data_IF_697249657728
#
_entry.id   IF_697249657728
#
_cell.length_a   1.000
_cell.length_b   1.000
_cell.length_c   1.000
_cell.angle_alpha   90.00
_cell.angle_beta   90.00
_cell.angle_gamma   90.00
#
_symmetry.space_group_name_H-M   'P 1'
#
loop_
_entity.id
_entity.type
_entity.pdbx_description
1 polymer ?
#
# COMPACT_ATOMS: atom_id res chain seq x y z
N UNK A 1 -12.13 -7.00 12.52
CA UNK A 1 -10.86 -7.48 11.82
C UNK A 1 -11.11 -8.74 10.95
N UNK A 2 -10.22 -9.06 10.34
CA UNK A 2 -10.24 -10.29 9.40
C UNK A 2 -9.43 -11.49 10.31
N UNK A 3 -10.43 -12.13 10.82
CA UNK A 3 -9.83 -13.32 11.87
C UNK A 3 -9.24 -14.49 11.19
N UNK A 4 -10.07 -15.02 10.82
CA UNK A 4 -9.99 -15.98 9.43
C UNK A 4 -10.71 -16.03 7.97
N UNK A 5 -9.80 -16.36 6.95
CA UNK A 5 -10.28 -16.41 5.38
C UNK A 5 -10.32 -17.71 4.90
N UNK A 6 -11.13 -18.68 3.91
CA UNK A 6 -11.53 -19.53 3.51
C UNK A 6 -11.20 -19.38 1.75
N UNK A 7 -9.96 -20.05 1.50
CA UNK A 7 -10.10 -19.35 0.03
C UNK A 7 -9.45 -20.88 -0.75
N UNK A 8 -9.65 -21.89 -1.18
CA UNK A 8 -9.01 -22.53 -2.25
C UNK A 8 -9.64 -23.92 -1.36
N UNK A 9 -10.30 -24.28 -0.57
CA UNK A 9 -10.36 -25.51 0.42
C UNK A 9 -9.53 -25.38 1.53
N UNK A 10 -8.35 -24.18 1.91
CA UNK A 10 -7.75 -23.80 2.60
C UNK A 10 -8.19 -22.69 3.60
N UNK A 11 -8.36 -22.41 5.23
CA UNK A 11 -8.44 -22.42 5.87
C UNK A 11 -7.15 -21.35 6.32
N UNK A 12 -7.27 -19.66 6.65
CA UNK A 12 -6.13 -18.44 6.67
C UNK A 12 -6.48 -18.38 7.84
N UNK A 13 -5.92 -18.47 9.14
CA UNK A 13 -5.78 -17.49 10.29
C UNK A 13 -4.75 -16.37 10.56
N UNK A 14 -5.72 -15.11 10.66
CA UNK A 14 -4.58 -13.76 10.54
C UNK A 14 -4.40 -13.35 11.89
N UNK A 15 -5.38 -13.42 13.05
CA UNK A 15 -5.14 -12.92 14.47
C UNK A 15 -6.35 -13.46 14.84
N UNK A 16 -6.24 -13.65 16.82
CA UNK A 16 -6.94 -13.83 17.39
C UNK A 16 -7.37 -13.25 17.92
N UNK A 17 -9.25 -13.28 18.04
CA UNK A 17 -10.22 -12.82 18.90
C UNK A 17 -9.88 -12.11 19.80
N UNK A 18 -8.93 -12.39 20.99
CA UNK A 18 -8.92 -11.53 22.32
C UNK A 18 -8.54 -10.26 22.18
N UNK A 19 -7.56 -9.98 21.11
CA UNK A 19 -6.87 -9.16 21.07
C UNK A 19 -8.48 -7.59 20.16
N UNK A 20 -9.00 -7.07 20.43
CA UNK A 20 -10.14 -6.41 19.73
C UNK A 20 -10.46 -5.49 20.12
N UNK A 21 -9.59 -5.07 21.41
CA UNK A 21 -9.60 -3.98 22.08
C UNK A 21 -8.81 -2.25 20.95
N UNK A 22 -10.09 -2.18 20.34
CA UNK A 22 -10.00 -0.60 19.22
C UNK A 22 -8.83 -0.34 18.96
N UNK A 23 -7.35 -1.34 18.58
CA UNK A 23 -6.09 -1.23 18.44
C UNK A 23 -5.57 -1.89 16.84
N UNK A 24 -5.07 -0.91 16.24
CA UNK A 24 -5.10 -1.52 14.97
C UNK A 24 -4.23 -3.20 15.46
N UNK A 25 -4.14 -3.51 14.22
CA UNK A 25 -3.70 -5.46 14.01
C UNK A 25 -2.87 -5.37 12.57
N UNK A 26 -1.38 -5.93 12.92
CA UNK A 26 -0.50 -5.95 11.81
C UNK A 26 -0.44 -7.75 11.82
N UNK A 27 -0.78 -8.42 10.18
CA UNK A 27 -0.06 -9.43 10.08
C UNK A 27 0.73 -9.95 8.86
N UNK A 28 1.31 -10.17 9.15
CA UNK A 28 3.00 -9.86 8.28
C UNK A 28 2.65 -11.62 7.54
N UNK A 29 2.18 -12.09 6.18
CA UNK A 29 2.16 -13.43 5.95
C UNK A 29 3.28 -13.65 4.96
N UNK A 30 4.21 -14.59 5.00
CA UNK A 30 5.37 -14.97 5.15
C UNK A 30 5.05 -16.45 3.94
N UNK A 31 6.18 -16.82 3.10
CA UNK A 31 6.32 -17.86 2.57
C UNK A 31 6.82 -17.38 1.12
N UNK A 32 7.69 -18.52 0.77
CA UNK A 32 8.70 -19.33 -0.44
C UNK A 32 7.41 -18.32 -1.63
N UNK A 33 8.72 -17.93 -2.95
CA UNK A 33 8.19 -17.24 -4.11
C UNK A 33 7.22 -18.46 -4.59
N UNK A 34 5.79 -18.00 -4.99
CA UNK A 34 4.81 -18.78 -5.79
C UNK A 34 4.09 -19.58 -4.76
N UNK A 35 3.72 -19.28 -3.11
CA UNK A 35 3.33 -20.06 -2.19
C UNK A 35 1.81 -19.43 -2.43
N UNK A 36 1.59 -18.21 -3.53
CA UNK A 36 -0.01 -18.08 -3.70
C UNK A 36 -0.23 -16.60 -2.46
N UNK A 37 0.66 -16.16 -1.91
CA UNK A 37 0.07 -14.88 -1.31
C UNK A 37 -0.39 -13.12 -1.63
N UNK A 38 -0.09 -12.81 -3.00
CA UNK A 38 -0.47 -11.96 -4.00
C UNK A 38 -1.99 -12.46 -4.48
N UNK A 39 -1.72 -13.75 -4.35
CA UNK A 39 -3.80 -14.23 -5.09
C UNK A 39 -4.37 -14.38 -3.64
N UNK A 40 -3.78 -14.78 -2.46
CA UNK A 40 -4.45 -14.49 -1.14
C UNK A 40 -4.88 -12.97 -0.80
N UNK A 41 -3.94 -12.10 -1.09
CA UNK A 41 -4.45 -10.75 -0.82
C UNK A 41 -5.36 -10.19 -1.75
N UNK A 42 -5.73 -10.69 -3.00
CA UNK A 42 -6.48 -10.67 -4.31
C UNK A 42 -7.65 -11.15 -3.89
N UNK A 43 -7.81 -12.27 -3.14
CA UNK A 43 -9.20 -12.99 -3.07
C UNK A 43 -9.41 -12.11 -1.58
N UNK A 44 -9.12 -12.15 -0.55
CA UNK A 44 -9.34 -10.72 0.61
C UNK A 44 -10.51 -9.67 0.22
N UNK A 45 -9.32 -9.38 -0.79
CA UNK A 45 -9.92 -7.92 -1.61
C UNK A 45 -10.67 -7.78 -2.25
N UNK A 46 -11.05 -8.95 -3.04
CA UNK A 46 -12.44 -9.39 -3.71
C UNK A 46 -13.57 -9.75 -3.47
N UNK A 47 -13.48 -10.52 -1.70
CA UNK A 47 -14.40 -10.98 -1.51
C UNK A 47 -15.29 -9.91 -0.22
N UNK A 48 -13.86 -9.74 0.24
CA UNK A 48 -14.36 -8.18 1.17
C UNK A 48 -15.30 -6.89 0.77
N UNK A 49 -14.49 -6.81 -0.36
CA UNK A 49 -15.12 -5.67 -0.99
C UNK A 49 -16.65 -5.47 -1.62
N UNK A 50 -16.61 -7.13 -1.97
CA UNK A 50 -17.86 -6.97 -2.78
C UNK A 50 -19.17 -7.31 -1.16
N UNK A 51 -18.75 -7.91 0.15
CA UNK A 51 -19.25 -7.83 1.32
C UNK A 51 -19.76 -7.00 1.26
N UNK A 52 -19.03 -5.38 1.59
CA UNK A 52 -19.56 -4.16 1.41
C UNK A 52 -20.54 -3.74 0.54
N UNK A 53 -19.94 -3.83 -0.47
CA UNK A 53 -20.73 -3.38 -1.94
C UNK A 53 -21.09 -4.56 -2.86
N UNK A 54 -22.10 -5.48 -3.02
CA UNK A 54 -22.28 -6.71 -3.80
C UNK A 54 -22.44 -6.48 -5.36
N UNK A 55 -22.30 -4.72 -5.81
CA UNK A 55 -22.49 -4.72 -7.10
C UNK A 55 -21.11 -4.10 -7.34
N UNK A 56 -20.24 -4.11 -6.96
CA UNK A 56 -18.73 -3.87 -7.35
C UNK A 56 -18.39 -4.22 -8.50
N UNK A 57 -17.60 -3.66 -9.74
CA UNK A 57 -17.48 -4.25 -10.75
C UNK A 57 -16.22 -4.31 -10.66
N UNK A 58 -15.23 -5.37 -11.23
CA UNK A 58 -13.84 -5.70 -11.56
C UNK A 58 -13.62 -5.75 -12.93
N UNK A 59 -12.87 -5.70 -13.71
CA UNK A 59 -12.29 -5.73 -14.48
C UNK A 59 -11.71 -7.08 -15.21
N UNK A 60 -11.03 -7.55 -14.11
CA UNK A 60 -10.76 -9.05 -14.07
C UNK A 60 -11.21 -10.29 -13.15
N UNK A 61 -12.83 -10.34 -13.46
CA UNK A 61 -13.44 -10.72 -12.41
C UNK A 61 -13.81 -12.09 -13.27
N UNK A 62 -13.41 -13.09 -14.51
CA UNK A 62 -12.99 -14.00 -15.08
C UNK A 62 -12.00 -14.57 -14.61
N UNK A 63 -11.27 -13.83 -13.70
CA UNK A 63 -9.91 -14.60 -13.32
C UNK A 63 -10.09 -15.03 -12.26
N UNK A 64 -10.81 -14.32 -11.49
CA UNK A 64 -11.54 -14.63 -9.25
C UNK A 64 -12.51 -15.75 -10.22
N UNK A 65 -11.93 -17.34 -10.54
CA UNK A 65 -12.61 -17.53 -10.75
C UNK A 65 -13.94 -18.30 -9.39
N UNK A 66 -15.22 -18.17 -9.89
CA UNK A 66 -16.19 -19.02 -8.75
C UNK A 66 -16.08 -20.22 -8.03
N UNK A 67 -15.06 -20.64 -8.51
CA UNK A 67 -14.29 -21.95 -7.16
C UNK A 67 -13.53 -21.12 -6.25
N UNK A 68 -13.34 -20.23 -5.56
CA UNK A 68 -12.99 -19.47 -4.55
C UNK A 68 -14.49 -19.43 -3.91
N UNK A 69 -14.85 -20.44 -3.31
CA UNK A 69 -16.07 -20.49 -2.46
C UNK A 69 -15.92 -20.08 -1.15
N UNK A 70 -16.56 -19.24 -0.96
CA UNK A 70 -17.61 -19.14 0.10
C UNK A 70 -15.98 -18.61 1.40
N UNK A 71 -16.50 -17.60 1.48
CA UNK A 71 -15.85 -16.79 3.03
C UNK A 71 -17.12 -17.73 4.05
N UNK A 72 -16.77 -18.50 4.55
CA UNK A 72 -17.62 -18.74 5.58
C UNK A 72 -16.43 -18.41 6.96
N UNK A 73 -17.22 -17.04 7.64
CA UNK A 73 -16.83 -17.12 8.87
C UNK A 73 -15.95 -15.70 8.68
N UNK A 74 -16.21 -15.13 7.91
CA UNK A 74 -15.75 -13.82 8.06
C UNK A 74 -17.47 -12.78 9.60
N UNK A 75 -16.33 -13.03 10.54
CA UNK A 75 -17.41 -12.84 12.12
C UNK A 75 -17.20 -11.35 11.39
N UNK A 76 -18.84 -11.07 11.55
CA UNK A 76 -18.76 -9.74 11.89
C UNK A 76 -18.19 -8.48 11.06
N UNK A 77 -17.62 -8.81 9.89
CA UNK A 77 -16.61 -7.34 9.24
C UNK A 77 -17.39 -6.38 9.39
N UNK A 78 -17.25 -5.56 10.21
CA UNK A 78 -17.25 -4.28 9.81
C UNK A 78 -16.38 -3.33 9.33
N UNK A 79 -15.75 -3.41 8.62
CA UNK A 79 -14.77 -3.10 7.28
C UNK A 79 -15.50 -1.74 6.81
N UNK A 80 -15.45 -0.18 7.00
CA UNK A 80 -15.79 0.83 6.30
C UNK A 80 -15.16 0.97 4.80
N UNK A 81 -13.57 0.47 4.49
CA UNK A 81 -12.98 0.26 3.50
C UNK A 81 -11.87 -0.75 3.15
N UNK A 82 -11.43 -1.01 2.16
CA UNK A 82 -10.12 -1.92 1.49
C UNK A 82 -9.55 -1.12 0.70
N UNK A 83 -8.28 -0.91 1.24
CA UNK A 83 -7.59 -0.31 0.64
C UNK A 83 -5.92 -1.64 -0.16
N UNK A 84 -6.08 -1.44 -1.51
CA UNK A 84 -5.11 -2.27 -1.98
C UNK A 84 -4.18 -1.69 -2.31
N UNK A 85 -2.49 -1.60 -1.97
CA UNK A 85 -1.09 -0.94 -2.04
C UNK A 85 -0.27 -1.69 -2.72
N UNK A 86 0.28 -1.78 -3.89
CA UNK A 86 1.87 -2.73 -4.18
C UNK A 86 2.43 -1.65 -4.96
N UNK A 87 4.20 -1.96 -4.94
CA UNK A 87 4.75 -1.31 -5.81
C UNK A 87 5.08 -2.40 -6.64
N UNK A 88 4.83 -3.66 -7.02
CA UNK A 88 4.95 -4.55 -7.88
C UNK A 88 3.77 -4.18 -9.11
N UNK A 89 4.68 -3.62 -10.67
CA UNK A 89 3.46 -4.07 -11.70
C UNK A 89 3.27 -5.70 -12.15
N UNK A 90 3.49 -6.32 -11.40
CA UNK A 90 2.80 -7.60 -11.63
C UNK A 90 1.93 -8.51 -10.55
N UNK A 91 1.40 -6.74 -9.39
CA UNK A 91 0.34 -7.63 -8.00
C UNK A 91 -0.76 -8.11 -9.01
N UNK A 92 -1.64 -8.29 -8.19
CA UNK A 92 -2.65 -9.35 -8.29
C UNK A 92 -3.99 -8.87 -7.69
N UNK A 93 -4.39 -7.82 -7.43
CA UNK A 93 -5.06 -6.84 -6.85
C UNK A 93 -6.22 -6.81 -8.13
N UNK A 94 -7.53 -7.17 -7.68
CA UNK A 94 -8.55 -6.46 -8.57
C UNK A 94 -8.27 -4.96 -8.85
N UNK A 95 -8.88 -5.06 -9.78
CA UNK A 95 -9.27 -3.54 -10.50
C UNK A 95 -10.56 -3.27 -10.57
N UNK A 96 -10.79 -2.16 -10.39
CA UNK A 96 -12.12 -1.39 -10.25
C UNK A 96 -12.48 -1.24 -11.93
N UNK A 97 -13.93 -1.41 -12.28
CA UNK A 97 -14.25 -1.02 -13.97
C UNK A 97 -14.23 0.18 -13.52
N UNK A 98 -14.08 1.09 -14.60
CA UNK A 98 -14.56 2.13 -14.94
C UNK A 98 -15.85 2.59 -15.31
N UNK A 99 -17.11 2.17 -14.67
CA UNK A 99 -18.13 2.27 -15.34
C UNK A 99 -18.61 3.70 -15.42
N UNK A 100 -19.61 4.18 -16.84
CA UNK A 100 -19.97 4.87 -16.94
C UNK A 100 -21.02 5.37 -16.73
N UNK A 101 -21.12 4.68 -15.22
CA UNK A 101 -22.93 4.88 -14.71
C UNK A 101 -22.57 4.79 -13.56
N UNK A 102 -22.03 4.49 -12.35
CA UNK A 102 -21.23 4.37 -10.99
C UNK A 102 -20.40 5.16 -10.88
N UNK A 103 -20.64 5.96 -9.54
CA UNK A 103 -19.56 6.81 -8.69
C UNK A 103 -18.92 5.71 -8.37
N UNK A 104 -17.56 5.89 -8.44
CA UNK A 104 -16.02 5.21 -8.29
C UNK A 104 -16.44 4.86 -6.48
N UNK A 105 -17.09 3.41 -6.47
CA UNK A 105 -17.17 2.77 -5.36
C UNK A 105 -16.11 3.22 -4.19
N UNK A 106 -16.50 4.21 -2.96
CA UNK A 106 -15.96 4.70 -2.54
C UNK A 106 -15.46 3.00 -1.19
N UNK A 107 -15.34 2.64 -1.21
CA UNK A 107 -15.50 0.90 -0.50
C UNK A 107 -14.13 0.32 -0.55
N UNK A 108 -13.96 0.42 -2.35
CA UNK A 108 -12.48 -0.41 -2.52
C UNK A 108 -11.47 0.60 -3.24
N UNK A 109 -10.22 0.86 -2.96
CA UNK A 109 -9.34 1.68 -3.53
C UNK A 109 -7.98 0.68 -3.60
N UNK A 110 -7.22 0.97 -5.01
CA UNK A 110 -6.36 0.32 -5.64
C UNK A 110 -5.34 1.36 -6.01
N UNK A 111 -4.15 1.07 -4.88
CA UNK A 111 -3.29 2.27 -5.38
C UNK A 111 -2.12 1.02 -6.04
N UNK A 112 -1.54 0.90 -7.32
CA UNK A 112 -0.32 0.33 -8.05
C UNK A 112 -0.02 0.52 -9.37
N UNK A 113 1.08 0.19 -9.85
CA UNK A 113 1.49 0.44 -10.88
C UNK A 113 0.35 -0.15 -12.02
N UNK A 114 -0.36 -0.88 -12.06
CA UNK A 114 -1.28 -1.90 -12.97
C UNK A 114 -1.91 -0.81 -13.43
N UNK A 115 -2.57 -0.81 -14.87
CA UNK A 115 -3.66 -0.22 -15.64
C UNK A 115 -3.56 1.42 -15.70
N UNK A 116 -1.69 1.79 -15.48
CA UNK A 116 -1.50 2.98 -16.00
C UNK A 116 -1.09 2.89 -17.17
N UNK A 117 -0.48 3.87 -18.01
CA UNK A 117 -0.14 4.36 -19.03
C UNK A 117 1.72 4.17 -19.02
N UNK A 118 2.44 3.58 -20.07
CA UNK A 118 3.53 2.66 -19.59
C UNK A 118 4.56 4.00 -19.98
N UNK A 119 4.52 5.22 -20.40
CA UNK A 119 5.05 6.04 -20.66
C UNK A 119 5.60 7.25 -19.53
N UNK A 120 4.71 7.20 -18.67
CA UNK A 120 4.62 7.91 -17.15
C UNK A 120 4.32 7.46 -15.85
N UNK A 121 4.68 5.63 -15.41
CA UNK A 121 3.42 5.04 -14.88
C UNK A 121 4.05 5.97 -13.57
N UNK A 122 4.98 5.98 -13.23
CA UNK A 122 5.06 6.32 -11.85
C UNK A 122 4.46 7.79 -11.18
N UNK A 123 4.68 8.75 -12.90
CA UNK A 123 4.04 10.12 -12.28
C UNK A 123 2.37 10.17 -11.86
N UNK A 124 1.95 9.42 -12.88
CA UNK A 124 0.75 9.06 -13.04
C UNK A 124 0.30 8.51 -11.74
N UNK A 125 0.93 7.27 -11.46
CA UNK A 125 0.61 7.11 -10.10
C UNK A 125 0.68 8.06 -8.79
N UNK A 126 1.34 8.77 -8.96
CA UNK A 126 2.09 10.26 -7.95
C UNK A 126 1.00 10.97 -8.04
N UNK A 127 0.16 11.67 -9.11
CA UNK A 127 -0.33 12.28 -9.29
C UNK A 127 -2.24 11.95 -8.47
N UNK A 128 -2.22 10.63 -8.49
CA UNK A 128 -3.58 9.78 -8.06
C UNK A 128 -3.70 9.98 -6.35
N UNK A 129 -2.52 9.88 -6.04
CA UNK A 129 -2.06 9.66 -4.70
C UNK A 129 -2.23 10.92 -4.32
N UNK A 130 -1.50 12.07 -4.85
CA UNK A 130 -1.46 13.47 -4.58
C UNK A 130 -3.18 14.04 -4.39
N UNK A 131 -3.30 13.97 -5.66
CA UNK A 131 -4.97 14.27 -5.79
C UNK A 131 -5.96 13.65 -4.43
N UNK A 132 -5.65 12.69 -4.33
CA UNK A 132 -6.34 11.68 -3.33
C UNK A 132 -6.47 12.27 -2.21
N UNK A 133 -4.99 12.86 -1.93
CA UNK A 133 -4.58 13.52 -0.62
C UNK A 133 -4.91 14.40 -0.47
N UNK A 134 -4.86 15.31 -1.62
CA UNK A 134 -5.55 16.58 -1.22
C UNK A 134 -7.12 16.79 -1.17
N UNK A 135 -7.51 15.90 -1.81
CA UNK A 135 -9.44 15.70 -1.07
C UNK A 135 -9.34 15.15 0.18
N UNK A 136 -8.42 14.06 0.57
CA UNK A 136 -8.72 13.46 2.06
C UNK A 136 -8.64 14.65 2.90
N UNK A 137 -7.35 15.25 2.77
CA UNK A 137 -7.18 16.42 3.78
C UNK A 137 -7.72 17.97 3.71
N UNK A 138 -8.98 17.83 2.30
CA UNK A 138 -10.17 19.26 2.27
C UNK A 138 -10.97 18.71 3.39
N UNK A 139 -11.33 17.76 3.49
CA UNK A 139 -12.32 16.90 4.58
C UNK A 139 -12.09 16.91 5.87
N UNK A 140 -10.76 16.36 6.16
CA UNK A 140 -10.37 15.80 7.41
C UNK A 140 -8.86 16.51 7.49
N UNK A 141 -8.18 17.35 8.02
CA UNK A 141 -6.89 18.03 7.73
C UNK A 141 -6.18 17.31 9.12
N UNK A 142 -6.93 16.32 9.95
CA UNK A 142 -5.90 15.59 10.63
C UNK A 142 -4.89 14.39 10.17
N UNK A 143 -5.53 14.00 8.54
CA UNK A 143 -5.03 13.35 7.91
C UNK A 143 -3.56 13.53 7.34
N UNK A 144 -3.19 14.91 7.53
CA UNK A 144 -1.60 15.11 6.78
C UNK A 144 -0.72 15.21 8.19
N UNK A 145 -1.25 14.53 9.23
CA UNK A 145 -0.41 14.11 10.62
C UNK A 145 0.33 12.77 10.26
N UNK A 146 -0.26 12.33 9.72
CA UNK A 146 0.28 10.73 8.95
C UNK A 146 1.49 11.00 8.12
N UNK A 147 1.52 11.99 7.36
CA UNK A 147 2.18 12.01 5.99
C UNK A 147 3.30 12.75 6.62
N UNK A 148 2.96 13.94 7.77
CA UNK A 148 4.44 14.27 8.52
C UNK A 148 5.23 13.78 8.85
N UNK A 149 4.42 12.74 10.03
CA UNK A 149 5.46 11.63 11.02
C UNK A 149 6.63 11.21 9.76
N UNK A 150 6.13 10.61 8.54
CA UNK A 150 6.54 9.46 7.64
C UNK A 150 7.57 10.59 7.31
N UNK A 151 7.52 11.56 6.47
CA UNK A 151 8.25 12.62 5.66
C UNK A 151 9.62 13.38 6.64
N UNK A 152 8.95 13.67 7.87
CA UNK A 152 9.85 13.35 8.91
C UNK A 152 11.13 12.72 9.16
N UNK A 153 10.57 11.13 9.48
CA UNK A 153 11.80 9.83 9.67
C UNK A 153 12.32 9.92 8.37
N UNK A 154 11.52 10.29 7.09
CA UNK A 154 12.47 10.43 5.68
C UNK A 154 13.97 11.16 5.83
N UNK A 155 13.93 12.29 6.43
CA UNK A 155 14.93 13.57 6.44
C UNK A 155 14.03 14.51 5.94
N UNK A 156 12.95 14.67 5.27
CA UNK A 156 12.20 16.12 5.48
C UNK A 156 11.55 16.59 6.46
N UNK A 157 11.13 18.13 6.05
CA UNK A 157 10.23 19.14 6.97
C UNK A 157 8.88 18.70 7.18
N UNK A 158 8.54 17.63 6.52
CA UNK A 158 7.11 17.24 7.52
C UNK A 158 6.22 17.82 5.98
N UNK A 159 6.21 18.74 5.14
CA UNK A 159 5.22 18.97 4.48
C UNK A 159 5.83 18.91 2.46
N UNK A 160 4.69 18.49 1.81
CA UNK A 160 4.48 18.90 0.44
C UNK A 160 4.12 19.40 -0.33
N UNK A 161 5.23 20.08 -0.91
CA UNK A 161 4.80 21.03 -2.29
C UNK A 161 4.31 20.19 -3.43
N UNK A 162 3.13 20.50 -3.80
CA UNK A 162 2.63 19.79 -5.20
C UNK A 162 2.36 21.00 -5.95
N UNK A 163 3.23 21.32 -7.42
CA UNK A 163 2.77 22.36 -8.47
C UNK A 163 1.97 21.84 -9.39
N UNK A 164 1.24 22.80 -9.37
CA UNK A 164 0.23 22.52 -10.83
C UNK A 164 -0.02 23.18 -11.43
N UNK A 165 -0.21 22.83 -12.97
CA UNK A 165 -0.69 23.61 -13.79
C UNK A 165 -2.23 23.77 -14.75
N UNK A 166 -2.94 24.78 -15.22
CA UNK A 166 -3.56 24.84 -16.60
C UNK A 166 -3.43 23.38 -17.02
N UNK A 167 -4.93 22.89 -17.53
CA UNK A 167 -4.81 21.92 -18.54
C UNK A 167 -4.87 22.60 -20.28
N UNK A 168 -5.52 23.87 -19.61
CA UNK A 168 -6.21 25.07 -21.11
C UNK A 168 -4.33 25.53 -21.38
N UNK A 169 -4.07 25.78 -22.59
CA UNK A 169 -3.19 26.27 -23.26
C UNK A 169 -3.48 27.66 -22.70
N UNK A 170 -2.41 29.26 -22.65
CA UNK A 170 -2.82 30.64 -22.67
C UNK A 170 -3.99 30.74 -23.70
N UNK A 171 -3.37 31.16 -24.97
CA UNK A 171 -3.75 31.17 -26.15
C UNK A 171 -5.70 30.88 -26.42
N UNK A 172 -6.12 29.61 -26.06
CA UNK A 172 -7.16 28.64 -25.72
C UNK A 172 -8.05 29.47 -24.76
N UNK A 173 -7.58 29.66 -23.65
CA UNK A 173 -8.17 30.57 -22.02
C UNK A 173 -8.63 31.34 -22.85
N UNK A 174 -7.88 32.49 -23.12
CA UNK A 174 -8.19 33.54 -23.77
C UNK A 174 -9.04 33.54 -24.22
N UNK A 175 -8.96 32.87 -25.56
CA UNK A 175 -10.20 32.85 -27.12
C UNK A 175 -11.10 32.30 -26.00
N UNK A 176 -11.34 31.61 -25.32
CA UNK A 176 -12.82 31.00 -24.07
C UNK A 176 -13.38 32.24 -23.36
N UNK A 177 -12.46 33.14 -22.63
CA UNK A 177 -13.23 34.12 -21.74
C UNK A 177 -13.27 35.25 -22.58
N UNK A 178 -12.84 35.76 -23.39
CA UNK A 178 -12.93 36.75 -24.51
C UNK A 178 -14.57 36.63 -25.48
N UNK A 179 -14.43 35.27 -25.12
CA UNK A 179 -15.93 35.10 -26.21
C UNK A 179 -17.50 35.70 -25.32
N UNK A 180 -18.53 36.07 -26.57
CA UNK A 180 -19.56 36.40 -26.10
C UNK A 180 -20.32 35.40 -25.73
N UNK A 181 -19.91 33.92 -25.74
CA UNK A 181 -21.10 33.07 -25.08
C UNK A 181 -19.50 31.94 -24.42
N UNK A 182 -18.93 32.43 -23.26
CA UNK A 182 -17.62 31.70 -22.81
C UNK A 182 -17.81 29.85 -22.45
N UNK A 183 -19.35 29.92 -21.85
CA UNK A 183 -19.94 28.80 -21.68
C UNK A 183 -20.02 27.47 -22.90
N UNK A 184 -20.51 28.26 -24.46
CA UNK A 184 -21.10 27.44 -25.25
C UNK A 184 -18.94 26.95 -25.69
N UNK A 185 -18.25 27.89 -26.12
CA UNK A 185 -16.78 27.85 -26.83
C UNK A 185 -16.43 27.30 -25.67
N UNK A 186 -16.28 26.37 -24.23
CA UNK A 186 -15.80 25.71 -23.29
C UNK A 186 -16.04 24.46 -24.06
N UNK A 187 -17.52 24.37 -24.38
CA UNK A 187 -18.14 23.22 -24.67
C UNK A 187 -17.51 22.63 -25.50
N UNK A 188 -17.42 23.68 -26.91
CA UNK A 188 -16.55 23.13 -27.72
C UNK A 188 -15.47 23.13 -27.94
N UNK A 189 -14.59 23.43 -26.99
CA UNK A 189 -13.22 23.21 -26.51
C UNK A 189 -13.23 21.77 -25.86
N UNK A 190 -14.27 21.66 -25.19
CA UNK A 190 -14.28 19.96 -24.13
C UNK A 190 -14.86 19.02 -25.80
N UNK A 191 -14.85 18.98 -26.53
CA UNK A 191 -15.15 18.29 -27.58
C UNK A 191 -14.17 18.22 -28.71
N UNK A 192 -13.20 18.99 -28.76
CA UNK A 192 -11.92 19.14 -29.56
C UNK A 192 -11.05 17.78 -28.90
N UNK A 193 -10.43 17.43 -29.65
CA UNK A 193 -9.00 16.38 -29.27
C UNK A 193 -8.29 16.89 -28.69
N UNK A 194 -7.45 18.08 -28.80
CA UNK A 194 -6.91 18.42 -27.91
C UNK A 194 -7.44 18.54 -26.76
N UNK A 195 -8.70 18.54 -25.85
CA UNK A 195 -8.68 18.59 -24.90
C UNK A 195 -8.91 16.95 -23.98
N UNK A 196 -9.07 15.84 -24.82
CA UNK A 196 -9.01 14.32 -24.60
C UNK A 196 -7.85 13.86 -23.49
N UNK A 197 -6.74 14.53 -23.45
CA UNK A 197 -5.67 13.95 -22.77
C UNK A 197 -5.63 14.53 -20.88
N UNK A 198 -6.03 15.56 -20.62
CA UNK A 198 -6.33 15.63 -19.74
C UNK A 198 -7.45 16.31 -19.01
N UNK A 199 -8.45 16.81 -19.65
CA UNK A 199 -9.86 17.62 -18.69
C UNK A 199 -10.75 15.87 -19.01
N UNK A 200 -11.50 15.67 -18.08
CA UNK A 200 -12.66 14.79 -17.94
C UNK A 200 -13.89 15.22 -18.22
N UNK A 201 -14.15 15.31 -20.09
CA UNK A 201 -14.75 15.32 -20.18
C UNK A 201 -16.38 14.92 -19.92
N UNK A 202 -16.61 13.62 -19.14
CA UNK A 202 -17.67 13.18 -18.35
C UNK A 202 -17.96 13.81 -17.02
N UNK A 203 -16.69 14.84 -16.14
CA UNK A 203 -17.08 15.52 -14.79
C UNK A 203 -18.55 16.49 -15.87
N UNK A 204 -18.47 16.80 -16.36
CA UNK A 204 -19.17 18.18 -16.96
C UNK A 204 -20.56 17.37 -17.46
N UNK A 205 -20.86 16.36 -17.96
CA UNK A 205 -22.16 15.34 -18.25
C UNK A 205 -22.82 15.13 -17.20
N UNK A 206 -24.00 15.33 -17.53
CA UNK A 206 -25.47 15.02 -16.29
C UNK A 206 -25.56 13.08 -16.19
N UNK A 207 -25.74 12.79 -15.67
CA UNK A 207 -26.36 11.24 -15.54
C UNK A 207 -27.43 10.90 -16.57
N UNK A 208 -27.86 11.88 -17.38
CA UNK A 208 -28.62 11.45 -18.58
C UNK A 208 -28.92 12.14 -19.39
N UNK A 209 -27.10 12.61 -20.18
CA UNK A 209 -26.79 13.22 -20.68
C UNK A 209 -26.71 14.20 -21.24
N UNK A 210 -26.37 15.24 -22.08
CA UNK A 210 -25.96 16.70 -21.88
C UNK A 210 -25.20 16.99 -20.85
N UNK A 211 -24.59 18.42 -21.12
CA UNK A 211 -23.75 18.98 -19.99
C UNK A 211 -24.25 19.54 -18.45
N UNK A 212 -23.58 19.75 -17.96
CA UNK A 212 -23.94 20.32 -16.84
C UNK A 212 -23.79 21.93 -16.69
N UNK A 213 -24.38 22.97 -17.24
CA UNK A 213 -24.15 23.93 -17.01
C UNK A 213 -23.58 24.88 -15.87
N UNK A 214 -24.44 24.13 -15.09
CA UNK A 214 -23.68 24.89 -13.08
C UNK A 214 -22.28 24.71 -12.77
N UNK A 215 -21.61 23.31 -13.64
CA UNK A 215 -20.26 23.24 -13.46
C UNK A 215 -19.54 23.28 -14.54
N UNK A 216 -20.16 24.12 -16.15
CA UNK A 216 -19.49 24.77 -16.94
C UNK A 216 -19.27 26.38 -16.57
N UNK A 217 -20.18 27.06 -16.18
CA UNK A 217 -20.40 28.13 -15.35
C UNK A 217 -19.22 28.25 -14.21
N UNK A 218 -19.32 27.61 -13.39
CA UNK A 218 -18.43 27.08 -12.31
C UNK A 218 -17.27 27.12 -13.08
N UNK A 219 -16.84 26.47 -13.78
CA UNK A 219 -15.32 26.02 -14.82
C UNK A 219 -14.90 27.50 -15.00
N UNK A 220 -15.82 28.28 -15.84
CA UNK A 220 -15.31 29.73 -16.17
C UNK A 220 -15.08 30.68 -15.64
N UNK A 221 -15.90 30.65 -14.49
CA UNK A 221 -15.59 31.38 -13.25
C UNK A 221 -14.22 31.35 -12.50
N UNK A 222 -13.65 30.03 -12.90
CA UNK A 222 -12.57 29.55 -11.65
C UNK A 222 -11.39 29.98 -12.84
N UNK A 223 -11.68 29.74 -14.47
CA UNK A 223 -10.68 30.16 -14.89
C UNK A 223 -10.32 31.83 -14.95
N UNK A 224 -11.39 32.47 -15.00
CA UNK A 224 -11.31 33.68 -14.98
C UNK A 224 -11.07 34.02 -13.71
N UNK A 225 -11.37 33.86 -12.68
CA UNK A 225 -10.21 34.36 -11.74
C UNK A 225 -8.66 33.70 -11.86
N UNK A 226 -8.36 32.64 -12.16
CA UNK A 226 -7.20 32.11 -12.49
C UNK A 226 -6.37 33.35 -13.53
N UNK A 227 -6.82 33.53 -14.79
CA UNK A 227 -6.76 34.99 -15.94
C UNK A 227 -6.38 36.17 -15.34
N UNK A 228 -7.18 36.90 -14.46
CA UNK A 228 -7.25 37.83 -13.53
C UNK A 228 -6.25 38.12 -12.86
N UNK A 229 -5.71 37.01 -11.77
CA UNK A 229 -4.61 36.74 -10.72
C UNK A 229 -2.75 36.99 -11.65
N UNK A 230 -3.31 36.84 -13.01
CA UNK A 230 -1.64 37.13 -13.97
C UNK A 230 -0.64 35.73 -13.61
N UNK A 231 -1.37 34.86 -12.74
CA UNK A 231 -0.38 33.35 -12.44
C UNK A 231 0.29 33.15 -13.16
N UNK A 232 1.86 32.83 -13.31
CA UNK A 232 2.22 32.11 -14.29
C UNK A 232 2.28 30.66 -14.26
N UNK A 233 2.06 30.42 -15.30
CA UNK A 233 1.58 29.02 -16.04
C UNK A 233 0.91 27.59 -15.00
N UNK A 234 1.50 27.91 -13.52
CA UNK A 234 2.00 26.48 -12.22
C UNK A 234 1.73 27.70 -11.24
N UNK A 235 1.24 26.68 -9.91
CA UNK A 235 1.01 27.51 -8.68
C UNK A 235 1.07 26.11 -7.85
N UNK A 236 1.10 26.45 -6.96
CA UNK A 236 1.81 25.53 -5.55
C UNK A 236 0.58 25.21 -4.46
N UNK A 237 -0.03 23.78 -4.14
CA UNK A 237 -0.78 23.33 -2.93
C UNK A 237 0.30 22.69 -2.18
N UNK A 238 0.75 23.87 -1.00
CA UNK A 238 1.46 23.03 0.24
C UNK A 238 0.43 22.25 0.70
N UNK A 239 1.14 21.25 1.56
CA UNK A 239 0.48 19.97 2.12
C UNK A 239 1.13 20.14 3.49
N UNK A 240 0.91 20.48 4.51
CA UNK A 240 1.83 20.04 5.82
C UNK A 240 0.86 19.51 6.94
N UNK A 241 1.37 19.45 8.24
CA UNK A 241 0.18 19.03 9.39
C UNK A 241 -0.74 19.82 9.94
N UNK A 242 -0.45 21.57 9.09
CA UNK A 242 -1.92 22.15 9.49
C UNK A 242 -3.01 22.07 8.37
N UNK A 243 -2.97 20.92 7.61
CA UNK A 243 -3.62 21.01 6.13
C UNK A 243 -3.45 21.53 5.10
N UNK A 244 -4.18 22.14 4.12
CA UNK A 244 -3.30 22.26 2.75
C UNK A 244 -3.36 24.07 3.10
N UNK A 245 -2.32 24.75 2.52
CA UNK A 245 -2.03 25.82 2.72
C UNK A 245 -2.05 26.54 0.72
N UNK A 246 -3.28 27.02 0.48
CA UNK A 246 -3.10 27.85 -0.76
C UNK A 246 -2.95 28.70 -1.28
N UNK A 247 -2.27 29.04 -2.13
CA UNK A 247 -1.24 30.30 -2.88
C UNK A 247 -2.64 31.15 -2.87
N UNK A 248 -3.63 31.40 -3.03
CA UNK A 248 -4.74 32.37 -3.66
C UNK A 248 -5.82 32.23 -1.93
N UNK A 249 -6.06 33.82 -1.61
CA UNK A 249 -7.20 33.68 -0.50
C UNK A 249 -8.57 33.66 -1.94
N UNK A 250 -8.64 33.94 -2.79
CA UNK A 250 -9.89 33.51 -3.99
C UNK A 250 -10.28 32.04 -4.31
N UNK A 251 -9.72 31.17 -3.91
CA UNK A 251 -9.64 30.17 -4.31
C UNK A 251 -9.84 29.23 -2.78
N UNK A 252 -11.18 28.76 -2.58
CA UNK A 252 -11.31 27.66 -1.51
C UNK A 252 -10.88 26.40 -1.91
N UNK A 253 -11.09 25.18 -0.61
CA UNK A 253 -10.73 23.81 -0.84
C UNK A 253 -11.60 23.18 -1.85
N UNK A 254 -13.23 23.49 -1.81
CA UNK A 254 -13.65 22.88 -2.92
C UNK A 254 -13.48 23.75 -4.54
N UNK A 255 -12.97 24.65 -4.73
CA UNK A 255 -12.51 25.36 -6.11
C UNK A 255 -11.46 24.40 -6.33
N UNK A 256 -10.73 24.41 -5.48
CA UNK A 256 -9.23 23.57 -5.57
C UNK A 256 -9.20 22.34 -6.12
N UNK A 257 -10.83 21.39 -5.51
CA UNK A 257 -10.82 19.96 -5.61
C UNK A 257 -11.93 19.42 -7.15
N UNK A 258 -12.43 21.02 -7.43
CA UNK A 258 -13.17 21.04 -8.21
C UNK A 258 -12.15 20.79 -9.81
N UNK A 259 -11.04 21.77 -9.44
CA UNK A 259 -10.05 22.20 -10.27
C UNK A 259 -9.22 20.44 -10.41
N UNK A 260 -8.71 19.91 -9.61
CA UNK A 260 -8.13 18.91 -9.75
C UNK A 260 -9.22 17.40 -10.44
N UNK A 261 -10.61 17.83 -10.09
CA UNK A 261 -11.49 16.25 -10.35
C UNK A 261 -11.78 16.35 -11.92
N UNK A 262 -12.06 17.84 -12.13
CA UNK A 262 -12.42 17.97 -13.82
C UNK A 262 -11.61 17.71 -14.60
N UNK A 263 -10.02 17.67 -13.96
CA UNK A 263 -8.64 17.78 -15.05
C UNK A 263 -8.30 18.71 -15.70
N UNK A 264 -9.19 20.33 -14.92
CA UNK A 264 -8.72 21.87 -15.42
C UNK A 264 -7.22 22.18 -15.32
N UNK A 265 -6.99 21.65 -13.97
CA UNK A 265 -5.44 21.40 -13.40
C UNK A 265 -4.49 19.80 -13.30
N UNK A 266 -3.55 20.06 -13.89
CA UNK A 266 -2.60 19.16 -14.24
C UNK A 266 -1.39 18.87 -13.01
N UNK A 267 -1.27 17.69 -12.01
CA UNK A 267 0.02 18.02 -11.24
C UNK A 267 1.15 17.99 -12.23
N UNK A 268 2.29 18.75 -11.60
CA UNK A 268 3.35 18.47 -13.00
C UNK A 268 4.79 18.57 -11.74
N UNK A 269 5.19 18.72 -10.74
CA UNK A 269 5.81 18.29 -9.92
C UNK A 269 5.52 18.38 -8.04
N UNK A 270 6.12 17.25 -7.63
CA UNK A 270 5.60 17.51 -6.21
C UNK A 270 7.94 17.57 -5.61
N UNK A 271 7.80 18.69 -4.32
CA UNK A 271 8.78 19.23 -3.91
C UNK A 271 8.89 18.35 -2.44
N UNK A 272 9.95 18.30 -2.08
CA UNK A 272 10.10 18.21 -0.67
C UNK A 272 11.43 18.88 0.25
N UNK A 273 11.49 19.27 1.32
CA UNK A 273 12.37 19.86 1.41
C UNK A 273 12.98 19.03 2.90
N UNK A 274 14.54 19.12 2.11
CA UNK A 274 15.20 18.54 3.36
C UNK A 274 15.37 19.06 4.56
N UNK A 275 15.35 18.58 6.01
CA UNK A 275 15.37 19.16 7.48
C UNK A 275 16.87 19.53 7.65
N UNK A 276 17.82 18.65 7.11
CA UNK A 276 19.51 19.11 7.70
C UNK A 276 19.98 20.46 6.58
N UNK A 277 19.55 20.28 5.43
CA UNK A 277 20.46 21.35 4.74
C UNK A 277 19.11 22.39 3.82
N UNK A 278 17.85 22.30 4.38
CA UNK A 278 16.98 23.04 3.34
C UNK A 278 16.59 23.30 2.39
N UNK A 279 17.12 22.14 1.43
CA UNK A 279 17.25 21.90 0.38
C UNK A 279 15.67 21.25 -0.14
N UNK A 280 15.38 21.92 -1.48
CA UNK A 280 14.33 21.66 -1.96
C UNK A 280 14.54 20.07 -3.03
N UNK A 281 13.88 18.97 -2.98
CA UNK A 281 14.46 17.98 -3.59
C UNK A 281 12.61 17.73 -4.63
N UNK A 282 12.98 17.44 -5.95
CA UNK A 282 11.69 17.00 -6.50
C UNK A 282 11.94 15.08 -5.99
N UNK A 283 10.89 14.80 -5.75
CA UNK A 283 10.40 13.14 -5.70
C UNK A 283 11.03 12.76 -6.62
N UNK A 284 11.11 12.78 -7.50
CA UNK A 284 11.66 11.87 -8.87
C UNK A 284 12.69 11.81 -8.76
N UNK A 285 13.56 12.90 -7.90
CA UNK A 285 15.19 13.03 -7.66
C UNK A 285 15.48 12.16 -6.31
N UNK A 286 14.43 11.90 -5.62
CA UNK A 286 15.01 11.58 -4.26
C UNK A 286 15.28 9.65 -4.41
N UNK A 287 15.74 8.44 -3.34
CA UNK A 287 16.33 7.65 -3.82
C UNK A 287 14.81 7.23 -4.38
N UNK A 288 14.89 5.36 -4.85
CA UNK A 288 13.77 4.83 -5.26
C UNK A 288 12.94 4.51 -3.81
N UNK A 289 13.79 3.80 -2.86
CA UNK A 289 12.87 4.04 -1.64
C UNK A 289 12.73 4.55 -0.96
N UNK A 290 13.08 5.85 -0.77
CA UNK A 290 12.32 7.07 -0.69
C UNK A 290 11.00 7.64 -0.93
N UNK A 291 11.38 7.54 -2.44
CA UNK A 291 10.12 7.52 -3.32
C UNK A 291 9.12 6.29 -2.66
N UNK A 292 9.33 4.80 -2.60
CA UNK A 292 8.76 3.92 -2.78
C UNK A 292 7.70 3.98 -1.07
N UNK A 293 8.28 4.65 -0.29
CA UNK A 293 7.62 4.78 1.15
C UNK A 293 6.89 5.96 1.16
N UNK A 294 7.43 7.38 0.84
CA UNK A 294 6.23 8.50 0.45
C UNK A 294 5.27 7.96 0.04
N UNK A 295 5.46 7.80 -1.51
CA UNK A 295 4.42 7.59 -2.16
C UNK A 295 3.23 6.72 -1.93
N UNK A 296 3.56 5.42 -1.08
CA UNK A 296 2.49 4.38 -0.57
C UNK A 296 1.92 4.95 0.54
N UNK A 297 2.65 5.84 1.48
CA UNK A 297 2.31 6.18 3.07
C UNK A 297 0.99 7.04 2.68
N UNK A 298 1.70 8.32 1.69
CA UNK A 298 0.70 9.21 1.41
C UNK A 298 -0.37 8.39 0.50
N UNK A 299 -0.30 7.45 -0.20
CA UNK A 299 -1.66 6.89 -0.93
C UNK A 299 -2.66 6.14 0.11
N UNK A 300 -1.70 5.59 1.40
CA UNK A 300 -2.62 5.32 2.33
C UNK A 300 -3.69 5.94 3.40
N UNK A 301 -2.73 7.72 3.51
CA UNK A 301 -3.20 8.33 4.10
C UNK A 301 -4.80 8.91 3.41
N UNK A 302 -4.67 9.14 2.26
CA UNK A 302 -5.11 9.42 1.22
C UNK A 302 -6.52 8.98 1.62
N UNK A 303 -7.08 7.38 2.09
CA UNK A 303 -8.25 6.81 2.04
C UNK A 303 -8.64 6.33 3.06
N UNK A 304 -7.23 6.63 4.16
CA UNK A 304 -7.51 5.62 5.27
C UNK A 304 -8.38 5.99 6.18
N UNK A 305 -9.34 5.63 6.96
CA UNK A 305 -10.40 5.87 8.11
C UNK A 305 -10.34 4.97 9.21
N UNK A 306 -11.37 5.30 10.29
CA UNK A 306 -11.28 3.65 11.04
C UNK A 306 -11.99 2.72 10.59
N UNK A 307 -11.79 1.35 11.00
CA UNK A 307 -12.14 0.31 10.41
C UNK A 307 -11.56 -0.35 9.18
N UNK A 308 -10.85 0.15 8.86
CA UNK A 308 -9.97 -0.33 6.91
C UNK A 308 -9.67 -1.32 7.22
N UNK A 309 -9.35 -2.26 6.35
CA UNK A 309 -8.90 -3.58 5.75
C UNK A 309 -7.52 -2.31 4.91
N UNK A 310 -6.40 -3.08 4.84
CA UNK A 310 -5.07 -2.16 4.40
C UNK A 310 -4.34 -3.47 4.15
N UNK A 311 -4.42 -3.80 3.01
CA UNK A 311 -3.72 -4.97 2.14
C UNK A 311 -2.50 -4.22 1.41
N UNK A 312 -1.28 -4.72 1.40
CA UNK A 312 -0.02 -4.12 1.20
C UNK A 312 0.61 -5.71 0.49
N UNK A 313 1.22 -5.83 -0.63
CA UNK A 313 1.62 -6.52 -1.12
C UNK A 313 3.11 -5.83 -1.87
N UNK A 314 4.40 -6.31 -1.30
CA UNK A 314 5.93 -6.97 -1.94
C UNK A 314 6.25 -5.26 -1.62
N UNK A 315 6.20 -4.66 -0.22
CA UNK A 315 6.53 -3.25 0.47
C UNK A 315 7.96 -3.42 0.07
N UNK A 316 8.65 -4.54 0.24
CA UNK A 316 10.44 -4.50 0.19
C UNK A 316 10.85 -4.22 -1.38
N UNK A 317 9.96 -3.81 -2.11
CA UNK A 317 9.92 -3.48 -3.08
C UNK A 317 11.54 -1.81 -4.10
N UNK A 318 12.31 -1.79 -4.26
CA UNK A 318 12.98 -0.89 -3.52
C UNK A 318 13.66 -0.87 -2.76
N UNK A 319 13.16 -1.36 -1.34
CA UNK A 319 13.89 -0.43 -0.19
C UNK A 319 15.13 -0.86 -0.13
N UNK A 320 15.88 -0.12 0.74
CA UNK A 320 17.01 -0.69 1.40
C UNK A 320 17.11 -1.46 2.95
N UNK A 321 17.52 -2.51 2.55
CA UNK A 321 17.57 -3.30 4.02
C UNK A 321 16.85 -2.48 5.37
N UNK A 322 17.57 -1.39 5.83
CA UNK A 322 17.28 -0.41 6.96
C UNK A 322 16.09 -0.67 6.91
N UNK A 323 15.69 0.61 5.62
CA UNK A 323 14.10 0.36 5.80
C UNK A 323 13.27 -0.60 5.81
N UNK A 324 13.28 -1.70 5.45
CA UNK A 324 12.84 -3.12 5.66
C UNK A 324 12.39 -3.57 6.69
N UNK A 325 13.71 -3.11 7.67
CA UNK A 325 13.09 -3.31 9.35
C UNK A 325 12.41 -2.37 9.72
N UNK A 326 12.18 -0.84 9.33
CA UNK A 326 11.81 -0.03 9.83
C UNK A 326 10.12 0.63 9.38
N UNK A 327 10.04 -0.85 8.81
CA UNK A 327 8.77 -0.48 7.85
C UNK A 327 7.22 -0.75 8.59
N UNK A 328 7.09 -1.64 9.29
CA UNK A 328 6.02 -2.10 10.33
C UNK A 328 6.15 -1.09 11.69
N UNK A 329 7.38 -0.69 12.03
CA UNK A 329 7.12 0.47 13.15
C UNK A 329 6.73 1.63 12.67
N UNK A 330 7.12 1.93 11.16
CA UNK A 330 6.76 3.29 10.56
C UNK A 330 5.26 3.40 9.94
N UNK A 331 4.29 1.81 9.81
CA UNK A 331 3.45 1.85 9.74
C UNK A 331 2.44 2.05 10.68
N UNK A 332 3.06 1.62 11.75
CA UNK A 332 2.43 1.68 13.53
C UNK A 332 2.32 3.21 13.99
N UNK A 333 3.17 3.86 14.00
CA UNK A 333 3.79 5.48 14.18
C UNK A 333 2.87 6.33 13.87
N UNK A 334 2.49 5.86 12.23
CA UNK A 334 2.23 6.79 11.29
C UNK A 334 0.62 6.95 11.46
N UNK A 335 -0.17 5.58 11.57
CA UNK A 335 -1.32 5.19 11.40
C UNK A 335 -1.57 5.06 12.97
N UNK A 336 -1.26 5.01 13.80
CA UNK A 336 -1.54 4.90 15.29
C UNK A 336 -2.93 5.69 15.78
N UNK A 337 -3.16 7.03 15.13
CA UNK A 337 -4.48 7.75 15.49
C UNK A 337 -6.04 6.86 14.89
N UNK A 338 -5.80 6.12 13.70
CA UNK A 338 -7.02 5.46 13.21
C UNK A 338 -7.05 4.27 14.04
N UNK A 339 -8.18 3.73 14.36
CA UNK A 339 -8.62 2.38 14.97
C UNK A 339 -9.17 1.66 14.41
N UNK A 340 -9.41 0.23 14.56
CA UNK A 340 -9.73 -1.08 14.45
C UNK A 340 -9.22 -1.20 12.81
N UNK A 341 -7.79 -0.80 12.12
CA UNK A 341 -7.63 -0.98 10.97
C UNK A 341 -6.63 -2.21 11.10
N UNK A 342 -7.24 -3.25 9.91
CA UNK A 342 -6.15 -3.91 9.96
C UNK A 342 -4.92 -4.26 8.60
N UNK A 343 -4.07 -4.27 8.92
CA UNK A 343 -2.90 -4.16 7.93
C UNK A 343 -2.81 -5.89 7.57
N UNK A 344 -2.47 -6.22 6.27
CA UNK A 344 -2.26 -7.01 5.82
C UNK A 344 -0.64 -6.92 4.78
N UNK A 345 0.25 -7.46 5.01
CA UNK A 345 1.41 -7.46 4.51
C UNK A 345 1.97 -8.67 3.99
N UNK A 346 1.72 -8.66 2.83
CA UNK A 346 2.59 -9.98 2.18
C UNK A 346 4.02 -9.87 1.61
N UNK A 347 5.20 -10.40 2.35
CA UNK A 347 6.55 -9.83 1.97
C UNK A 347 7.12 -11.59 1.86
N UNK A 348 8.58 -11.03 1.10
CA UNK A 348 9.81 -12.00 0.98
C UNK A 348 10.62 -11.57 1.61
N UNK A 349 10.74 -10.27 2.39
CA UNK A 349 11.94 -9.86 3.20
C UNK A 349 11.87 -10.52 4.50
N UNK A 350 12.72 -11.00 4.91
CA UNK A 350 12.92 -11.30 6.55
C UNK A 350 13.51 -9.95 7.10
N UNK A 351 13.95 -9.09 6.91
CA UNK A 351 14.28 -8.02 7.65
C UNK A 351 12.85 -7.41 8.15
N UNK A 352 11.93 -7.53 7.64
CA UNK A 352 10.44 -6.88 7.79
C UNK A 352 9.86 -7.61 8.63
N UNK A 353 10.19 -8.95 9.02
CA UNK A 353 9.71 -9.96 9.89
C UNK A 353 11.16 -9.80 11.45
N UNK A 354 12.06 -9.07 11.17
CA UNK A 354 12.66 -9.42 12.13
C UNK A 354 12.80 -8.74 13.18
N UNK A 355 11.97 -7.07 13.04
CA UNK A 355 11.78 -6.30 13.69
C UNK A 355 10.24 -5.84 13.92
N UNK A 356 9.39 -6.76 13.98
CA UNK A 356 8.17 -6.51 14.10
C UNK A 356 7.84 -6.44 15.72
N UNK A 357 7.19 -5.27 16.03
CA UNK A 357 6.74 -4.84 17.59
C UNK A 357 5.50 -6.04 18.23
N UNK A 358 6.27 -6.45 19.43
CA UNK A 358 5.37 -7.74 20.15
C UNK A 358 3.63 -7.13 20.18
N UNK A 359 3.13 -6.31 20.23
CA UNK A 359 1.86 -5.50 20.07
C UNK A 359 1.11 -5.58 19.12
N UNK A 360 0.05 -6.12 19.21
CA UNK A 360 -1.02 -6.57 18.12
C UNK A 360 -0.35 -7.02 16.65
N UNK A 361 1.45 -6.95 16.40
CA UNK A 361 1.54 -7.90 15.17
C UNK A 361 1.49 -9.51 15.24
N UNK A 362 1.28 -10.13 14.41
CA UNK A 362 1.37 -11.45 13.78
C UNK A 362 1.97 -12.09 12.67
N UNK A 363 2.73 -13.03 12.67
CA UNK A 363 3.25 -13.86 11.48
C UNK A 363 2.41 -14.72 11.16
N UNK A 364 1.87 -15.39 10.28
CA UNK A 364 1.04 -16.25 8.91
C UNK A 364 1.86 -16.37 8.18
N UNK A 365 1.99 -17.97 8.01
CA UNK A 365 3.16 -18.52 7.07
C UNK A 365 1.97 -18.94 6.30
N UNK A 366 2.30 -18.75 4.64
CA UNK A 366 1.60 -19.77 3.92
C UNK A 366 1.25 -21.58 3.66
N UNK A 367 1.93 -21.70 4.52
CA UNK A 367 2.47 -23.37 4.42
C UNK A 367 2.01 -23.81 5.88
N UNK A 368 1.32 -23.09 7.04
CA UNK A 368 1.08 -23.30 8.44
C UNK A 368 -0.60 -22.92 7.88
N UNK A 369 -0.52 -21.47 7.78
CA UNK A 369 -1.71 -20.94 7.60
C UNK A 369 -2.35 -20.61 8.68
N UNK A 370 -1.64 -20.94 9.95
CA UNK A 370 -1.89 -19.96 11.44
C UNK A 370 -1.07 -18.77 11.90
N UNK A 371 -1.72 -17.71 12.30
CA UNK A 371 -1.32 -16.86 12.82
C UNK A 371 -0.51 -17.17 13.79
N UNK A 372 0.80 -16.82 14.35
CA UNK A 372 1.58 -16.74 15.16
C UNK A 372 1.86 -15.39 15.90
N UNK A 373 2.05 -15.10 17.16
CA UNK A 373 2.24 -13.69 17.85
C UNK A 373 3.35 -13.36 17.00
N UNK A 374 3.60 -12.09 16.82
CA UNK A 374 5.09 -11.63 16.37
C UNK A 374 6.12 -11.70 17.80
N UNK A 375 6.24 -11.75 19.06
CA UNK A 375 7.23 -12.48 19.93
C UNK A 375 7.81 -13.59 19.89
N UNK A 376 7.22 -15.13 19.00
CA UNK A 376 7.67 -15.62 18.39
C UNK A 376 9.07 -15.82 17.67
N UNK A 377 8.74 -14.62 17.07
CA UNK A 377 10.01 -14.69 15.92
C UNK A 377 10.74 -13.11 15.91
N UNK A 378 10.00 -11.75 16.82
CA UNK A 378 10.59 -11.02 17.03
C UNK A 378 11.81 -10.79 17.40
N UNK A 379 13.16 -10.04 16.87
CA UNK A 379 14.06 -9.79 17.71
C UNK A 379 14.78 -10.69 17.48
N UNK A 380 14.98 -11.62 16.46
CA UNK A 380 16.16 -12.91 16.00
C UNK A 380 16.30 -12.42 14.50
N UNK A 381 17.87 -13.33 14.27
CA UNK A 381 18.46 -12.93 13.46
C UNK A 381 17.92 -13.13 11.65
N UNK A 382 18.23 -12.67 10.95
CA UNK A 382 17.94 -12.86 9.54
C UNK A 382 18.53 -14.37 8.98
N UNK A 383 19.11 -15.15 9.56
CA UNK A 383 19.38 -16.77 9.43
C UNK A 383 18.42 -17.06 9.95
N UNK A 384 17.61 -16.98 10.98
CA UNK A 384 16.47 -17.42 12.02
C UNK A 384 15.33 -17.61 11.45
N UNK A 385 15.07 -16.32 10.61
CA UNK A 385 13.67 -15.91 9.80
C UNK A 385 13.89 -16.98 8.90
N UNK A 386 14.83 -16.96 7.91
CA UNK A 386 14.84 -17.62 6.69
C UNK A 386 14.88 -19.09 7.07
N UNK A 387 15.47 -19.81 8.09
CA UNK A 387 15.50 -21.05 8.69
C UNK A 387 14.13 -21.19 9.13
N UNK A 388 13.48 -20.51 10.08
CA UNK A 388 12.27 -20.68 10.75
C UNK A 388 10.97 -20.31 10.22
N UNK A 389 11.16 -19.12 9.79
CA UNK A 389 9.87 -18.92 9.34
C UNK A 389 9.37 -18.32 7.97
N UNK A 390 10.67 -18.65 6.90
CA UNK A 390 10.15 -18.48 5.54
C UNK A 390 10.58 -20.28 4.98
N UNK A 391 11.28 -20.90 5.90
CA UNK A 391 11.91 -22.43 6.15
C UNK A 391 12.33 -22.74 4.46
N UNK A 392 13.41 -21.34 4.33
CA UNK A 392 14.04 -21.34 3.53
C UNK A 392 15.55 -20.79 3.55
N UNK A 393 16.50 -21.42 4.33
CA UNK A 393 17.47 -21.19 4.97
C UNK A 393 18.66 -20.39 4.52
N UNK A 394 18.69 -20.80 3.39
CA UNK A 394 19.64 -19.96 2.00
C UNK A 394 21.15 -21.07 2.62
N UNK A 395 22.21 -20.74 2.32
CA UNK A 395 23.87 -20.99 2.15
C UNK A 395 24.42 -20.90 3.12
N UNK A 396 24.73 -21.86 4.00
CA UNK A 396 25.22 -21.55 4.71
C UNK A 396 24.85 -20.79 6.18
N UNK A 397 23.69 -21.32 6.34
CA UNK A 397 22.84 -20.85 7.17
C UNK A 397 23.15 -20.57 8.79
N UNK A 398 24.28 -19.70 9.45
CA UNK A 398 24.54 -19.75 10.66
C UNK A 398 23.83 -20.31 11.53
N UNK A 399 22.24 -19.59 11.49
CA UNK A 399 21.47 -20.37 12.90
C UNK A 399 21.38 -21.56 12.58
N UNK A 400 21.05 -22.62 11.71
CA UNK A 400 21.20 -23.79 11.59
C UNK A 400 22.35 -24.70 11.65
N UNK A 401 23.57 -23.92 11.28
CA UNK A 401 24.82 -24.68 11.99
C UNK A 401 24.94 -24.33 13.45
N UNK A 402 25.04 -23.55 14.02
CA UNK A 402 24.87 -23.03 15.45
C UNK A 402 23.77 -24.10 16.26
N UNK A 403 22.60 -24.56 15.84
CA UNK A 403 22.17 -25.28 16.59
C UNK A 403 22.37 -26.80 16.59
N UNK A 404 22.51 -27.28 15.48
CA UNK A 404 22.86 -28.33 14.79
C UNK A 404 24.15 -28.84 16.14
N UNK A 405 25.33 -28.02 15.81
CA UNK A 405 26.29 -27.90 16.47
C UNK A 405 26.27 -28.44 17.97
N UNK A 406 25.60 -27.10 18.29
CA UNK A 406 24.64 -27.63 20.21
C UNK A 406 24.43 -28.60 20.40
N UNK A 407 23.63 -29.12 19.53
CA UNK A 407 22.63 -30.08 20.01
C UNK A 407 23.93 -31.55 19.63
N UNK A 408 24.86 -31.47 18.72
CA UNK A 408 25.56 -32.84 18.72
C UNK A 408 26.37 -32.57 19.94
N UNK A 409 27.20 -31.57 20.49
CA UNK A 409 28.06 -31.47 21.36
C UNK A 409 27.04 -32.14 22.45
N UNK A 410 26.28 -31.40 23.09
CA UNK A 410 25.01 -31.36 24.25
C UNK A 410 24.88 -33.75 24.17
N UNK A 411 25.05 -33.92 22.73
CA UNK A 411 24.52 -35.44 23.38
C UNK A 411 25.90 -36.36 23.82
N UNK A 412 26.94 -35.87 22.81
CA UNK A 412 28.29 -36.11 23.19
C UNK A 412 28.48 -35.94 24.53
N UNK A 413 28.25 -34.79 25.40
CA UNK A 413 28.61 -35.28 26.96
C UNK A 413 27.36 -35.69 27.61
N UNK A 414 26.51 -36.65 27.11
CA UNK A 414 25.41 -37.61 27.72
C UNK A 414 24.76 -36.80 28.70
N UNK A 415 24.27 -35.54 28.59
CA UNK A 415 23.16 -34.42 28.56
C UNK A 415 21.93 -35.53 28.23
N UNK A 416 20.91 -35.32 29.69
CA UNK A 416 19.24 -35.70 28.67
C UNK A 416 18.72 -34.71 28.37
N UNK A 417 18.95 -34.78 26.71
CA UNK A 417 17.78 -34.06 25.97
C UNK A 417 16.11 -34.05 26.55
N UNK A 418 16.24 -32.44 26.51
CA UNK A 418 14.35 -32.61 26.76
C UNK A 418 13.38 -33.02 25.16
N UNK A 419 12.72 -33.44 25.43
CA UNK A 419 11.54 -33.43 24.81
C UNK A 419 11.40 -32.40 23.29
N UNK A 420 11.11 -31.26 24.11
CA UNK A 420 11.27 -30.14 23.44
C UNK A 420 12.70 -29.56 22.29
N UNK A 421 13.90 -30.17 23.20
CA UNK A 421 14.93 -29.82 22.29
C UNK A 421 14.72 -30.92 20.98
N UNK A 422 14.44 -32.28 21.32
CA UNK A 422 14.44 -33.13 19.99
C UNK A 422 13.35 -32.86 19.36
N UNK A 423 12.40 -32.15 19.23
CA UNK A 423 11.49 -31.73 18.88
C UNK A 423 11.62 -30.42 17.69
N UNK A 424 12.13 -29.83 18.01
CA UNK A 424 12.67 -28.72 17.43
C UNK A 424 14.10 -28.78 16.74
N UNK A 425 15.20 -29.74 16.81
CA UNK A 425 15.62 -30.53 15.99
C UNK A 425 15.69 -31.55 14.45
N UNK A 426 14.07 -31.84 15.13
CA UNK A 426 13.19 -32.27 14.04
C UNK A 426 12.64 -31.81 13.11
N UNK A 427 12.64 -30.39 13.39
CA UNK A 427 12.42 -29.52 12.85
C UNK A 427 12.91 -28.83 11.89
N UNK A 428 14.33 -28.67 12.48
CA UNK A 428 15.63 -28.04 11.58
C UNK A 428 15.67 -29.50 10.54
N UNK A 429 15.72 -30.70 11.26
CA UNK A 429 15.93 -31.78 10.02
C UNK A 429 15.27 -31.72 8.37
N UNK A 430 13.90 -31.49 8.67
CA UNK A 430 12.91 -31.40 7.93
C UNK A 430 13.67 -29.96 6.86
N UNK A 431 14.08 -29.40 7.01
CA UNK A 431 14.80 -28.14 5.90
C UNK A 431 16.13 -28.88 4.96
N UNK A 432 16.62 -30.55 5.18
CA UNK A 432 17.75 -30.76 4.35
C UNK A 432 17.29 -30.34 2.98
N UNK A 433 16.33 -30.88 2.37
CA UNK A 433 15.51 -30.69 1.18
C UNK A 433 15.93 -29.23 0.65
N UNK A 434 15.98 -28.30 1.36
CA UNK A 434 15.84 -27.40 1.01
C UNK A 434 17.51 -26.47 0.46
N UNK A 435 18.37 -27.22 1.07
CA UNK A 435 19.78 -26.83 1.18
C UNK A 435 20.17 -27.60 -0.33
N UNK A 436 21.30 -26.45 -0.97
CA UNK A 436 22.24 -26.99 -1.52
C UNK A 436 22.92 -28.64 -1.68
N UNK A 437 23.32 -29.45 -2.60
CA UNK A 437 24.22 -30.75 -2.36
C UNK A 437 24.95 -30.46 -1.55
N UNK A 438 25.88 -29.55 -2.06
CA UNK A 438 27.38 -28.78 -1.26
C UNK A 438 27.37 -28.00 0.11
N UNK A 439 26.23 -27.56 0.52
CA UNK A 439 25.93 -27.08 1.52
C UNK A 439 26.36 -27.62 2.63
N UNK A 440 27.58 -26.58 3.45
CA UNK A 440 28.42 -27.42 4.69
C UNK A 440 27.05 -27.89 5.68
N UNK A 441 26.33 -27.06 5.70
CA UNK A 441 25.38 -27.32 7.23
C UNK A 441 24.17 -28.07 6.61
N UNK A 442 23.78 -28.70 5.42
CA UNK A 442 23.41 -29.95 4.65
C UNK A 442 24.21 -31.72 5.14
N UNK A 443 25.33 -31.12 5.54
CA UNK A 443 25.79 -32.34 6.26
C UNK A 443 25.64 -32.32 7.74
N UNK A 444 25.78 -31.34 7.97
CA UNK A 444 25.25 -31.17 9.72
C UNK A 444 24.23 -31.62 10.06
N UNK A 445 23.21 -31.39 9.18
CA UNK A 445 21.45 -31.86 9.12
C UNK A 445 22.26 -33.27 9.49
N UNK A 446 22.40 -33.96 8.20
CA UNK A 446 22.87 -35.57 7.89
C UNK A 446 23.28 -36.05 9.17
N UNK A 447 24.61 -35.90 9.62
CA UNK A 447 24.66 -36.18 10.63
C UNK A 447 23.61 -36.07 12.20
N UNK A 448 23.55 -35.17 12.70
CA UNK A 448 21.95 -34.65 13.42
C UNK A 448 21.39 -35.84 13.00
N UNK A 449 20.77 -36.10 11.70
CA UNK A 449 19.82 -37.59 11.56
C UNK A 449 19.96 -38.28 11.83
N UNK A 450 21.45 -39.16 11.82
CA UNK A 450 21.94 -40.22 12.15
C UNK A 450 21.51 -40.20 13.56
N UNK A 451 22.14 -39.67 14.49
CA UNK A 451 21.97 -39.37 15.80
C UNK A 451 20.72 -39.90 16.20
N UNK A 452 19.54 -38.32 15.96
CA UNK A 452 18.30 -38.66 16.29
C UNK A 452 17.93 -39.98 16.21
N UNK A 453 17.95 -40.45 15.03
CA UNK A 453 17.16 -41.90 14.80
C UNK A 453 18.13 -42.79 15.37
N UNK A 454 19.26 -43.02 15.57
CA UNK A 454 19.57 -43.73 16.75
C UNK A 454 19.30 -43.97 17.81
N UNK A 455 19.11 -42.54 18.50
CA UNK A 455 18.56 -42.61 19.99
C UNK A 455 17.53 -43.09 20.34
N UNK A 456 16.18 -42.90 18.97
CA UNK A 456 14.72 -43.29 19.45
C UNK A 456 14.91 -44.93 19.06
#
# INVERSE_FOLDING_TARGET
>A
MLYRFYCNNLDFEFCYEENSNEKNIFTVVVGKNGTGKSQLLRAIAFHVSRDLEPFIDFENERFVRPHLTRAMNISNIDFSRVIAVSTSPFDKFPFPRRSKKMITSDVYTYFGLRGMNTRDLGFSYTAKVINGLIESISVSPDKAYAIYDVLRYLGYNGSVSANFSLSINKIKLSGILSSMRPEDEFISYLESPSSFRTIDKTYFMKIHGGYDYRKISKAIRLLMVYDKIGIKSTFDIEISNHGLLLPYFDLDNNDILFLISSGLVSLKKIALTRTDTGEVIYINEASSGEQSIAINFMAIASKIKDNCLILIDEPEICLHPEWQEKYIPLLQSSFGSFKNCHFIIATHSPQIVSNLTSQNCFVMSMEERIAMPASTVSNKSIDFQLAHTFKSPGHKNEYLSRELISFLTDFGSSERLSPERIGKIKDLIQLEGTLEKNDPVRKLILMTKEVVEGYL
#
